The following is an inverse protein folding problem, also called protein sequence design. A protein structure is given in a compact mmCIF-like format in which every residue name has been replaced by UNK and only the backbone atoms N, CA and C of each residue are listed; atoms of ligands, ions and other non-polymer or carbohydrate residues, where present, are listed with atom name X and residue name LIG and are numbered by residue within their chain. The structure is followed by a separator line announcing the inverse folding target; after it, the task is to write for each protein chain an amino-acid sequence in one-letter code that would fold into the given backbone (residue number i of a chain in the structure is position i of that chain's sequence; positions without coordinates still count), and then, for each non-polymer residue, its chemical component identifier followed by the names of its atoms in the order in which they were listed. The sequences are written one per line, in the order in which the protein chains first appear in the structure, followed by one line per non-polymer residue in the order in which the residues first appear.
data_IF_127959643568
#
_entry.id   IF_127959643568
#
_cell.length_a   1.000
_cell.length_b   1.000
_cell.length_c   1.000
_cell.angle_alpha   90.00
_cell.angle_beta   90.00
_cell.angle_gamma   90.00
#
_symmetry.space_group_name_H-M   'P 1'
#
loop_
_entity.id
_entity.type
_entity.pdbx_description
1 polymer ?
#
# COMPACT_ATOMS: atom_id res chain seq x y z
N UNK A 1 -30.99 -5.67 -3.27
CA UNK A 1 -29.96 -5.60 -2.45
C UNK A 1 -29.95 -4.05 -1.34
N UNK A 2 -28.86 -4.79 -0.51
CA UNK A 2 -28.54 -3.41 0.63
C UNK A 2 -27.64 -2.26 0.08
N UNK A 3 -27.86 -1.07 0.04
CA UNK A 3 -26.82 -0.32 -0.60
C UNK A 3 -25.52 -0.58 -0.15
N UNK A 4 -25.07 -1.33 0.84
CA UNK A 4 -23.63 -2.02 1.51
C UNK A 4 -22.91 -2.77 0.55
N UNK A 5 -23.87 -3.42 -0.44
CA UNK A 5 -23.43 -4.53 -1.41
C UNK A 5 -22.74 -3.73 -2.86
N UNK A 6 -23.83 -2.43 -3.06
CA UNK A 6 -23.63 -1.75 -4.12
C UNK A 6 -21.66 -0.59 -4.07
N UNK A 7 -21.50 -0.69 -3.23
CA UNK A 7 -20.31 0.52 -3.49
C UNK A 7 -18.97 -0.56 -3.44
N UNK A 8 -19.14 -2.28 -2.87
CA UNK A 8 -17.88 -2.56 -2.87
C UNK A 8 -17.74 -3.44 -4.69
N UNK A 9 -18.98 -3.82 -4.94
CA UNK A 9 -19.06 -4.09 -6.17
C UNK A 9 -18.91 -3.16 -7.41
N UNK A 10 -18.93 -1.89 -7.08
CA UNK A 10 -18.55 -0.77 -8.02
C UNK A 10 -16.96 -0.47 -7.63
N UNK A 11 -16.79 -0.80 -6.70
CA UNK A 11 -15.32 -1.08 -6.19
C UNK A 11 -14.72 -1.94 -7.35
N UNK A 12 -14.77 -3.29 -7.22
CA UNK A 12 -14.70 -4.63 -7.87
C UNK A 12 -14.73 -3.94 -9.53
N UNK A 13 -15.17 -3.32 -9.84
CA UNK A 13 -15.86 -3.40 -11.39
C UNK A 13 -14.99 -2.19 -12.05
N UNK A 14 -14.44 -1.42 -11.21
CA UNK A 14 -13.38 -0.01 -11.56
C UNK A 14 -12.27 -0.75 -11.18
N UNK A 15 -11.91 -1.76 -10.66
CA UNK A 15 -10.56 -2.29 -10.34
C UNK A 15 -10.61 -3.47 -11.54
N UNK A 16 -11.23 -3.90 -11.83
CA UNK A 16 -11.23 -5.20 -13.33
C UNK A 16 -10.87 -4.11 -14.65
N UNK A 17 -11.54 -2.76 -14.42
CA UNK A 17 -11.63 -2.45 -16.09
C UNK A 17 -10.26 -1.43 -16.30
N UNK A 18 -9.93 -2.25 -17.16
CA UNK A 18 -8.41 -1.70 -18.08
C UNK A 18 -8.91 -1.06 -19.28
N UNK A 19 -8.48 0.12 -19.39
CA UNK A 19 -9.14 1.21 -20.67
C UNK A 19 -8.13 0.90 -21.86
N UNK A 20 -6.87 -0.04 -21.43
CA UNK A 20 -6.32 -0.36 -22.95
C UNK A 20 -6.93 -1.46 -23.53
N UNK A 21 -7.83 -2.42 -23.18
CA UNK A 21 -8.33 -3.28 -23.50
C UNK A 21 -9.83 -3.52 -23.75
N UNK A 22 -10.67 -2.72 -23.17
CA UNK A 22 -12.22 -3.02 -23.12
C UNK A 22 -12.66 -1.59 -23.44
N UNK A 23 -13.74 -1.30 -23.93
CA UNK A 23 -14.48 -0.34 -24.06
C UNK A 23 -14.61 -0.50 -22.82
N UNK A 24 -15.51 0.68 -22.09
CA UNK A 24 -16.41 0.62 -20.92
C UNK A 24 -17.98 0.11 -21.10
N UNK A 25 -18.46 0.36 -22.02
CA UNK A 25 -19.55 -0.62 -22.69
C UNK A 25 -19.75 -1.94 -22.18
N UNK A 26 -18.37 -2.90 -23.01
CA UNK A 26 -18.22 -3.91 -23.35
C UNK A 26 -17.51 -4.27 -22.10
N UNK A 27 -16.90 -4.01 -20.96
CA UNK A 27 -16.22 -4.44 -19.90
C UNK A 27 -17.60 -4.45 -18.48
N UNK A 28 -18.69 -3.07 -18.47
CA UNK A 28 -19.76 -3.05 -18.10
C UNK A 28 -20.85 -4.29 -18.45
N UNK A 29 -20.92 -4.84 -19.61
CA UNK A 29 -21.75 -5.53 -19.98
C UNK A 29 -21.51 -7.00 -19.50
N UNK A 30 -20.26 -7.59 -19.37
CA UNK A 30 -19.31 -8.41 -19.21
C UNK A 30 -19.31 -8.62 -17.82
N UNK A 31 -18.79 -7.64 -17.11
CA UNK A 31 -18.91 -7.89 -15.60
C UNK A 31 -20.38 -7.61 -14.62
N UNK A 32 -20.99 -7.03 -15.59
CA UNK A 32 -22.46 -7.18 -14.39
C UNK A 32 -23.36 -8.07 -15.06
N UNK A 33 -22.90 -9.02 -14.17
CA UNK A 33 -24.42 -10.10 -13.94
C UNK A 33 -25.49 -9.76 -13.76
N UNK A 34 -26.71 -9.49 -14.98
CA UNK A 34 -27.80 -8.50 -14.65
C UNK A 34 -28.11 -9.27 -13.25
N UNK A 35 -28.78 -8.10 -12.61
CA UNK A 35 -29.29 -8.55 -10.98
C UNK A 35 -30.61 -7.87 -11.59
N UNK A 36 -31.51 -8.49 -10.65
CA UNK A 36 -33.47 -8.31 -10.93
C UNK A 36 -34.00 -6.86 -11.07
N UNK A 37 -32.85 -6.03 -10.08
CA UNK A 37 -33.37 -4.24 -9.90
C UNK A 37 -32.78 -3.59 -10.93
N UNK A 38 -33.83 -3.01 -11.62
CA UNK A 38 -33.29 -1.86 -12.70
C UNK A 38 -32.43 -0.61 -12.38
N UNK A 39 -33.50 -0.44 -10.56
CA UNK A 39 -32.08 0.94 -10.25
C UNK A 39 -30.72 0.33 -9.69
N UNK A 40 -30.45 -0.61 -9.24
CA UNK A 40 -29.10 -1.17 -8.90
C UNK A 40 -28.01 -0.78 -9.75
N UNK A 41 -28.82 -1.62 -11.34
CA UNK A 41 -27.78 -1.42 -12.29
C UNK A 41 -27.71 -0.07 -13.26
N UNK A 42 -29.03 1.14 -12.54
CA UNK A 42 -28.82 2.03 -13.20
C UNK A 42 -27.81 3.19 -12.04
N UNK A 43 -27.80 2.48 -10.83
CA UNK A 43 -26.47 3.28 -9.92
C UNK A 43 -25.47 3.13 -10.64
N UNK A 44 -24.68 1.66 -10.96
CA UNK A 44 -23.76 1.11 -10.88
C UNK A 44 -23.06 1.75 -12.38
N UNK A 45 -24.16 1.66 -13.20
CA UNK A 45 -24.10 2.62 -14.69
C UNK A 45 -23.37 4.15 -14.17
N UNK A 46 -24.58 4.41 -13.80
CA UNK A 46 -23.60 6.10 -13.42
C UNK A 46 -22.90 6.45 -12.51
N UNK A 47 -22.44 5.77 -11.66
CA UNK A 47 -21.00 5.90 -10.72
C UNK A 47 -19.87 5.11 -12.08
N UNK A 48 -20.20 3.91 -12.43
CA UNK A 48 -18.88 3.85 -13.48
C UNK A 48 -18.57 4.52 -14.65
N UNK A 49 -19.67 4.82 -15.69
CA UNK A 49 -19.15 5.52 -16.78
C UNK A 49 -19.01 7.33 -15.85
N UNK A 50 -19.80 7.89 -14.96
CA UNK A 50 -19.44 9.09 -14.28
C UNK A 50 -17.65 9.20 -13.79
N UNK A 51 -17.07 7.84 -13.09
CA UNK A 51 -16.20 7.81 -12.60
C UNK A 51 -15.09 7.93 -13.69
N UNK A 52 -15.05 7.18 -14.41
CA UNK A 52 -14.44 7.02 -16.23
C UNK A 52 -14.30 8.50 -16.64
N UNK A 53 -15.31 8.80 -17.31
CA UNK A 53 -15.47 10.22 -17.63
C UNK A 53 -14.75 11.37 -16.66
N UNK A 54 -14.55 11.46 -15.28
CA UNK A 54 -14.05 12.55 -14.76
C UNK A 54 -12.74 11.42 -14.12
N UNK A 55 -11.98 10.93 -14.61
CA UNK A 55 -10.79 10.10 -13.88
C UNK A 55 -9.86 10.97 -13.71
N UNK A 56 -9.09 11.88 -14.65
CA UNK A 56 -8.08 12.85 -14.22
C UNK A 56 -8.00 13.72 -13.54
N UNK A 57 -9.51 14.50 -13.32
CA UNK A 57 -10.39 15.12 -11.99
C UNK A 57 -10.08 14.51 -10.73
N UNK A 58 -10.49 13.45 -10.61
CA UNK A 58 -10.72 12.68 -9.39
C UNK A 58 -9.19 11.93 -8.99
N UNK A 59 -8.04 11.75 -10.13
CA UNK A 59 -7.12 11.60 -9.79
C UNK A 59 -6.31 12.46 -9.20
N UNK A 60 -6.40 13.69 -9.67
CA UNK A 60 -5.67 14.90 -9.01
C UNK A 60 -6.01 15.19 -8.06
N UNK A 61 -7.89 15.38 -7.31
CA UNK A 61 -8.16 15.27 -6.35
C UNK A 61 -7.48 14.27 -5.19
N UNK A 62 -7.52 12.54 -5.31
CA UNK A 62 -6.92 11.77 -4.67
C UNK A 62 -5.48 12.11 -3.98
N UNK A 63 -5.14 12.56 -5.61
CA UNK A 63 -3.23 12.91 -5.27
C UNK A 63 -2.91 13.98 -4.40
N UNK A 64 -3.58 14.94 -4.05
CA UNK A 64 -4.16 16.10 -3.46
C UNK A 64 -4.24 15.66 -1.91
N UNK A 65 -5.36 14.99 -1.63
CA UNK A 65 -6.10 14.60 -0.38
C UNK A 65 -4.85 13.28 0.25
N UNK A 66 -4.22 12.97 -0.12
CA UNK A 66 -3.22 11.68 0.11
C UNK A 66 -1.78 12.19 0.55
N UNK A 67 -1.75 13.59 -0.15
CA UNK A 67 -0.58 14.50 0.39
C UNK A 67 -0.94 15.08 1.60
N UNK A 68 -1.99 15.75 1.60
CA UNK A 68 -2.45 16.75 3.28
C UNK A 68 -2.51 15.55 4.48
N UNK A 69 -3.06 14.72 4.47
CA UNK A 69 -3.73 13.82 4.78
C UNK A 69 -3.31 12.14 4.72
N UNK A 70 -1.97 12.07 4.55
CA UNK A 70 -1.06 11.05 4.36
C UNK A 70 -0.57 10.26 5.78
N UNK A 71 -1.04 10.53 6.76
CA UNK A 71 -1.43 9.70 8.07
C UNK A 71 -2.55 9.35 8.25
N UNK A 72 -3.80 9.70 8.29
CA UNK A 72 -5.01 8.62 8.34
C UNK A 72 -5.69 8.46 6.62
N UNK A 73 -4.73 8.70 5.67
CA UNK A 73 -5.48 7.63 4.27
C UNK A 73 -4.37 7.00 3.40
N UNK A 74 -5.06 5.82 3.01
CA UNK A 74 -3.76 4.80 2.56
C UNK A 74 -4.60 4.84 0.80
N UNK A 75 -3.15 4.25 0.17
CA UNK A 75 -3.33 4.46 -1.71
C UNK A 75 -4.37 3.62 -1.77
N UNK A 76 -4.74 2.78 -1.20
CA UNK A 76 -5.43 1.83 -1.12
C UNK A 76 -7.32 1.89 -1.17
N UNK A 77 -6.96 3.25 -0.57
CA UNK A 77 -8.56 3.63 -0.65
C UNK A 77 -8.80 4.63 -1.80
N UNK A 78 -7.57 4.58 -2.76
CA UNK A 78 -7.96 5.41 -4.02
C UNK A 78 -9.72 5.65 -4.51
N UNK A 79 -10.45 4.26 -4.73
CA UNK A 79 -10.99 4.07 -5.46
C UNK A 79 -12.58 4.41 -4.93
N UNK A 80 -12.27 3.71 -3.83
CA UNK A 80 -13.87 4.42 -2.57
C UNK A 80 -13.47 5.87 -2.83
N UNK A 81 -12.59 7.09 -2.47
CA UNK A 81 -12.28 8.08 -2.76
C UNK A 81 -13.02 9.01 -3.84
N UNK A 82 -12.40 8.10 -5.10
CA UNK A 82 -13.01 8.37 -6.73
C UNK A 82 -14.33 8.65 -6.60
N UNK A 83 -15.01 7.50 -6.28
CA UNK A 83 -16.42 7.07 -6.08
C UNK A 83 -17.51 8.32 -5.65
N UNK A 84 -16.83 8.47 -4.17
CA UNK A 84 -17.39 9.10 -2.85
C UNK A 84 -17.40 10.95 -3.19
N UNK A 85 -16.42 10.72 -4.45
CA UNK A 85 -15.74 12.61 -5.09
C UNK A 85 -16.97 12.84 -5.82
N UNK A 86 -16.70 11.89 -6.48
CA UNK A 86 -17.71 11.92 -8.16
C UNK A 86 -19.40 11.98 -7.63
N UNK A 87 -19.56 11.57 -6.45
CA UNK A 87 -21.05 11.43 -5.81
C UNK A 87 -20.85 13.00 -5.30
N UNK A 88 -19.95 13.36 -4.38
CA UNK A 88 -20.51 14.22 -3.86
C UNK A 88 -20.29 16.15 -5.26
N UNK A 89 -19.58 15.73 -5.78
CA UNK A 89 -19.08 16.67 -6.92
C UNK A 89 -20.34 17.06 -8.07
N UNK A 90 -21.01 16.07 -8.08
CA UNK A 90 -21.31 15.54 -9.43
C UNK A 90 -23.27 15.64 -9.08
N UNK A 91 -23.05 14.63 -8.31
CA UNK A 91 -24.87 13.68 -8.44
C UNK A 91 -25.33 13.77 -7.11
N UNK A 92 -24.61 14.77 -6.04
CA UNK A 92 -25.58 15.12 -4.00
C UNK A 92 -27.15 15.05 -4.75
N UNK A 93 -27.11 16.45 -5.80
CA UNK A 93 -28.04 17.27 -6.02
C UNK A 93 -29.47 16.00 -6.29
N UNK A 94 -29.06 14.85 -7.31
CA UNK A 94 -29.74 14.44 -7.83
C UNK A 94 -30.01 13.35 -7.54
N UNK A 95 -29.45 12.69 -6.42
CA UNK A 95 -29.25 11.58 -5.09
C UNK A 95 -29.92 11.86 -3.94
N UNK A 96 -29.68 12.89 -3.62
CA UNK A 96 -30.26 13.68 -2.55
C UNK A 96 -29.21 12.93 -1.10
N UNK A 97 -29.49 13.88 0.14
CA UNK A 97 -28.38 13.43 1.26
C UNK A 97 -28.75 12.07 2.00
N UNK A 98 -30.11 12.18 1.90
CA UNK A 98 -30.73 10.79 2.22
C UNK A 98 -29.90 9.51 2.09
N UNK A 99 -30.25 9.19 0.61
CA UNK A 99 -29.30 8.15 -0.21
C UNK A 99 -28.02 8.24 0.23
N UNK A 100 -27.27 9.22 0.37
CA UNK A 100 -25.72 9.21 0.18
C UNK A 100 -25.34 9.40 1.39
N UNK A 101 -26.40 9.48 2.72
CA UNK A 101 -25.92 9.35 4.16
C UNK A 101 -25.55 7.72 4.49
N UNK A 102 -26.74 6.51 3.65
CA UNK A 102 -26.57 5.07 3.58
C UNK A 102 -25.55 4.71 3.18
N UNK A 103 -25.10 5.29 1.70
CA UNK A 103 -24.04 4.81 1.11
C UNK A 103 -22.69 4.97 2.48
N UNK A 104 -22.72 6.40 2.87
CA UNK A 104 -21.29 6.86 3.99
C UNK A 104 -21.28 5.53 4.85
N UNK A 105 -22.39 5.53 5.28
CA UNK A 105 -22.49 4.72 6.61
C UNK A 105 -22.19 3.41 6.74
N UNK A 106 -22.26 2.91 5.09
CA UNK A 106 -21.55 1.37 5.01
C UNK A 106 -20.01 1.60 5.02
N UNK A 107 -19.27 2.59 4.78
CA UNK A 107 -18.08 2.83 4.75
C UNK A 107 -17.36 3.16 5.69
N UNK A 108 -15.90 2.99 6.13
CA UNK A 108 -15.22 3.31 7.36
C UNK A 108 -15.54 4.44 7.59
N UNK A 109 -15.60 4.95 8.64
CA UNK A 109 -16.35 6.29 9.18
C UNK A 109 -14.92 7.31 8.98
N UNK A 110 -14.24 6.87 9.77
CA UNK A 110 -12.73 8.00 9.86
C UNK A 110 -12.40 8.51 8.28
N UNK A 111 -12.94 7.32 7.38
CA UNK A 111 -11.98 7.51 5.79
C UNK A 111 -12.76 8.58 5.53
N UNK A 112 -14.21 7.98 5.37
CA UNK A 112 -14.99 9.03 5.01
C UNK A 112 -15.36 10.65 5.63
N UNK A 113 -15.23 10.81 6.78
CA UNK A 113 -14.77 11.94 7.44
C UNK A 113 -13.69 12.97 6.84
N UNK A 114 -12.58 12.68 6.62
CA UNK A 114 -11.29 12.51 6.33
C UNK A 114 -11.32 13.32 4.57
N UNK A 115 -12.35 12.73 4.06
CA UNK A 115 -12.61 12.66 2.47
C UNK A 115 -13.42 13.52 2.31
N UNK A 116 -14.61 14.07 3.45
CA UNK A 116 -15.59 15.21 3.14
C UNK A 116 -15.53 16.03 3.95
N UNK A 117 -14.47 16.43 4.71
CA UNK A 117 -13.95 17.44 5.08
C UNK A 117 -12.87 18.19 4.43
N UNK A 118 -12.35 17.27 3.83
CA UNK A 118 -11.13 17.73 2.90
C UNK A 118 -12.35 18.36 1.68
N UNK A 119 -13.55 17.99 1.03
CA UNK A 119 -13.92 18.12 -0.55
C UNK A 119 -15.14 19.13 -0.25
N UNK A 120 -15.17 19.58 1.18
CA UNK A 120 -16.31 20.36 1.60
C UNK A 120 -15.52 21.91 2.06
N UNK A 121 -14.53 21.79 2.16
CA UNK A 121 -13.29 22.89 2.36
C UNK A 121 -13.20 23.56 1.14
N UNK A 122 -13.29 24.82 1.03
CA UNK A 122 -13.38 25.51 -0.46
C UNK A 122 -11.42 25.95 -0.14
N UNK A 123 -11.49 26.63 0.87
CA UNK A 123 -9.89 27.27 1.04
C UNK A 123 -9.45 25.62 0.87
N UNK A 124 -9.28 24.42 1.37
CA UNK A 124 -8.09 23.67 1.09
C UNK A 124 -8.26 23.26 -0.51
N UNK A 125 -9.53 23.72 -1.23
CA UNK A 125 -9.63 22.74 -2.66
C UNK A 125 -8.95 24.25 -3.32
N UNK A 126 -9.15 25.38 -3.08
CA UNK A 126 -8.20 26.00 -3.63
C UNK A 126 -6.99 26.39 -3.45
N UNK A 127 -6.19 25.54 -2.25
CA UNK A 127 -4.92 25.89 -2.37
C UNK A 127 -3.97 24.90 -2.84
N UNK A 128 -4.69 23.42 -2.85
CA UNK A 128 -3.57 21.96 -2.98
C UNK A 128 -4.62 21.48 -4.18
N UNK A 129 -5.60 21.70 -5.11
CA UNK A 129 -6.17 20.88 -6.03
C UNK A 129 -6.72 21.88 -7.34
N UNK A 130 -7.05 23.38 -6.77
CA UNK A 130 -7.30 24.29 -8.15
C UNK A 130 -6.99 24.45 -9.16
N UNK A 131 -5.32 24.26 -8.92
CA UNK A 131 -4.37 24.72 -9.71
C UNK A 131 -4.08 23.40 -10.87
N UNK A 132 -3.92 22.15 -10.02
CA UNK A 132 -4.08 21.05 -10.71
C UNK A 132 -5.31 20.65 -11.56
N UNK A 133 -6.73 21.24 -11.04
CA UNK A 133 -7.70 20.98 -11.64
C UNK A 133 -7.80 22.16 -13.13
N UNK A 134 -7.30 23.50 -13.14
CA UNK A 134 -7.40 24.44 -14.21
C UNK A 134 -6.13 23.77 -15.58
N UNK A 135 -5.20 23.19 -15.45
CA UNK A 135 -4.79 22.13 -16.08
C UNK A 135 -5.09 21.34 -16.76
N UNK A 136 -6.48 20.84 -16.57
CA UNK A 136 -7.58 20.07 -17.58
C UNK A 136 -8.51 20.66 -17.83
N UNK A 137 -9.02 21.50 -16.64
CA UNK A 137 -10.66 21.93 -17.36
C UNK A 137 -10.37 23.56 -17.25
N UNK A 138 -11.43 24.22 -17.32
CA UNK A 138 -11.56 25.58 -17.32
C UNK A 138 -11.57 25.97 -16.36
N UNK A 139 -11.43 27.39 -16.26
CA UNK A 139 -11.03 28.33 -14.71
C UNK A 139 -12.21 27.84 -14.05
N UNK A 140 -13.66 28.68 -14.87
CA UNK A 140 -15.06 29.02 -14.70
C UNK A 140 -15.62 27.64 -13.91
N UNK A 141 -15.35 26.62 -14.63
CA UNK A 141 -15.48 24.99 -14.05
C UNK A 141 -15.03 24.89 -12.88
N UNK A 142 -13.85 24.89 -12.97
CA UNK A 142 -12.81 24.43 -11.49
C UNK A 142 -13.36 25.21 -10.33
N UNK A 143 -13.69 26.47 -10.44
CA UNK A 143 -14.10 27.65 -9.51
C UNK A 143 -16.12 26.79 -9.44
N UNK A 144 -16.81 27.37 -10.33
CA UNK A 144 -17.92 26.25 -10.19
C UNK A 144 -18.11 25.25 -9.16
N UNK A 145 -17.25 24.05 -9.12
CA UNK A 145 -17.49 22.96 -8.23
C UNK A 145 -16.44 22.96 -7.17
N UNK A 146 -15.67 23.96 -6.66
CA UNK A 146 -15.09 24.29 -5.57
C UNK A 146 -16.34 25.14 -4.74
N UNK A 147 -17.05 26.18 -5.16
CA UNK A 147 -18.05 26.92 -5.15
C UNK A 147 -19.37 26.42 -4.29
N UNK A 148 -19.88 24.96 -5.75
CA UNK A 148 -20.88 24.23 -4.92
C UNK A 148 -20.81 23.30 -4.00
N UNK A 149 -18.91 22.71 -3.66
CA UNK A 149 -18.84 21.73 -2.90
C UNK A 149 -18.84 22.53 -1.49
N UNK A 150 -18.08 23.84 -1.47
CA UNK A 150 -18.53 24.32 -0.22
C UNK A 150 -19.83 25.13 0.17
N UNK A 151 -20.81 25.37 -0.62
CA UNK A 151 -22.18 25.23 -0.23
C UNK A 151 -22.69 24.08 0.15
N UNK A 152 -22.39 22.88 -0.09
CA UNK A 152 -23.16 21.35 0.33
C UNK A 152 -22.50 21.39 2.09
N UNK A 153 -21.71 22.41 2.24
CA UNK A 153 -20.74 21.53 3.36
C UNK A 153 -22.10 21.81 4.75
N UNK A 154 -22.63 23.36 4.28
CA UNK A 154 -24.26 23.49 5.31
C UNK A 154 -24.91 21.71 5.12
N UNK A 155 -25.37 21.73 4.10
CA UNK A 155 -26.26 20.46 4.09
C UNK A 155 -25.74 18.69 4.66
N UNK A 156 -24.14 18.34 4.42
CA UNK A 156 -23.59 17.62 4.99
C UNK A 156 -23.21 18.10 6.68
N UNK A 157 -23.25 19.50 7.16
CA UNK A 157 -22.70 19.46 8.71
C UNK A 157 -23.03 18.48 9.54
N UNK A 158 -24.19 17.73 9.89
CA UNK A 158 -25.24 17.12 10.65
C UNK A 158 -24.44 15.64 10.00
N UNK A 159 -23.76 15.14 8.95
CA UNK A 159 -23.11 14.01 8.40
C UNK A 159 -21.87 14.14 8.98
N UNK A 160 -21.32 14.67 8.78
CA UNK A 160 -19.53 14.99 9.18
C UNK A 160 -19.47 15.27 10.88
N UNK A 161 -20.79 15.98 11.46
CA UNK A 161 -20.52 15.37 12.96
C UNK A 161 -20.30 14.22 13.67
N UNK A 162 -21.58 13.36 12.76
CA UNK A 162 -21.86 12.45 12.44
C UNK A 162 -20.47 11.06 12.53
N UNK A 163 -20.02 11.67 11.66
CA UNK A 163 -18.94 10.66 11.36
C UNK A 163 -17.46 11.03 12.44
N UNK A 164 -17.30 12.43 12.42
CA UNK A 164 -16.35 12.33 13.85
C UNK A 164 -16.83 11.86 14.86
N UNK A 165 -18.05 12.08 15.85
CA UNK A 165 -18.47 10.97 16.91
C UNK A 165 -17.93 9.85 16.89
N UNK A 166 -18.76 9.27 15.47
CA UNK A 166 -18.36 7.61 15.21
C UNK A 166 -16.84 7.48 15.00
N UNK A 167 -16.09 8.17 14.50
CA UNK A 167 -14.91 7.97 14.45
C UNK A 167 -13.93 7.81 15.72
N UNK A 168 -14.01 9.02 16.56
CA UNK A 168 -13.74 9.32 17.66
C UNK A 168 -13.85 8.41 18.69
N UNK A 169 -15.00 7.64 18.61
CA UNK A 169 -15.47 6.36 19.56
C UNK A 169 -16.20 7.02 20.95
N UNK A 170 -16.29 8.40 20.78
CA UNK A 170 -16.93 8.97 21.66
C UNK A 170 -18.63 8.88 21.84
N UNK A 171 -19.05 9.07 20.46
CA UNK A 171 -20.69 9.02 20.24
C UNK A 171 -21.37 7.86 21.29
N UNK A 172 -20.60 6.74 21.28
CA UNK A 172 -21.33 5.04 22.15
C UNK A 172 -21.16 4.83 23.26
N UNK A 173 -20.45 5.80 24.27
CA UNK A 173 -20.29 6.00 25.50
C UNK A 173 -21.43 6.41 26.15
N UNK A 174 -22.35 7.46 25.35
CA UNK A 174 -23.22 8.31 26.20
C UNK A 174 -24.39 8.29 25.53
N UNK A 175 -25.21 7.09 25.83
CA UNK A 175 -26.59 6.87 25.66
C UNK A 175 -27.30 4.82 26.54
N UNK A 176 -26.25 4.95 27.28
CA UNK A 176 -26.64 3.50 27.77
C UNK A 176 -26.82 4.30 29.18
N UNK A 177 -27.83 4.74 29.40
CA UNK A 177 -28.55 5.55 30.74
C UNK A 177 -27.97 4.71 31.89
N UNK A 178 -27.40 5.94 33.00
CA UNK A 178 -26.45 5.96 34.16
C UNK A 178 -27.24 4.88 35.10
N UNK A 179 -26.72 3.93 35.09
CA UNK A 179 -26.10 2.84 35.74
C UNK A 179 -24.74 2.97 35.99
N UNK A 180 -24.51 3.56 37.61
CA UNK A 180 -23.36 4.34 37.88
C UNK A 180 -22.83 3.02 38.81
N UNK A 181 -22.62 1.50 37.97
CA UNK A 181 -21.55 1.24 38.51
C UNK A 181 -20.08 1.18 39.29
N UNK A 182 -20.48 1.93 40.45
CA UNK A 182 -19.02 2.01 41.07
C UNK A 182 -18.00 1.10 40.33
N UNK A 183 -16.95 1.28 39.84
CA UNK A 183 -16.09 0.70 39.01
C UNK A 183 -14.99 0.29 40.05
N UNK A 184 -15.30 -1.20 40.58
CA UNK A 184 -14.58 -1.38 41.36
C UNK A 184 -12.88 -0.84 41.32
N UNK A 185 -12.21 -0.16 42.23
CA UNK A 185 -10.98 0.07 42.08
C UNK A 185 -9.98 -0.84 42.11
N UNK A 186 -9.56 -1.46 41.35
CA UNK A 186 -8.48 -2.52 41.46
C UNK A 186 -7.47 -2.73 42.76
N UNK A 187 -7.51 -3.56 43.40
CA UNK A 187 -6.38 -3.61 44.63
C UNK A 187 -5.21 -4.94 44.66
N UNK A 188 -4.22 -4.10 44.60
CA UNK A 188 -3.01 -4.80 44.05
C UNK A 188 -2.94 -5.88 45.37
N UNK A 189 -3.14 -7.03 44.97
CA UNK A 189 -2.84 -8.47 45.78
C UNK A 189 -0.87 -8.59 45.33
N UNK A 190 -0.12 -8.60 46.10
CA UNK A 190 1.26 -9.23 45.99
C UNK A 190 1.59 -10.31 45.68
N UNK A 191 2.04 -10.29 44.43
CA UNK A 191 2.13 -11.73 43.53
C UNK A 191 3.16 -12.50 44.39
N UNK A 192 2.53 -14.08 44.26
CA UNK A 192 3.63 -14.76 45.20
C UNK A 192 5.18 -15.40 44.01
N UNK A 193 6.28 -14.76 44.77
CA UNK A 193 7.64 -14.58 43.73
C UNK A 193 8.17 -16.55 43.70
N UNK A 194 7.78 -16.21 42.23
CA UNK A 194 8.39 -17.98 41.56
C UNK A 194 10.14 -17.38 41.66
N UNK A 195 10.56 -18.30 41.93
CA UNK A 195 12.01 -18.52 41.78
C UNK A 195 12.25 -18.84 40.23
N UNK A 196 12.63 -18.43 39.47
CA UNK A 196 12.99 -18.33 38.00
C UNK A 196 13.87 -19.98 37.47
N UNK A 197 12.99 -20.62 37.07
CA UNK A 197 13.46 -21.80 36.27
C UNK A 197 15.10 -20.93 35.91
N UNK A 198 16.15 -22.12 36.09
CA UNK A 198 17.10 -22.11 35.69
C UNK A 198 17.32 -22.16 33.65
N UNK A 199 17.61 -21.32 33.21
CA UNK A 199 17.73 -21.76 32.00
C UNK A 199 18.26 -22.78 31.07
N UNK A 200 18.05 -23.70 31.09
CA UNK A 200 18.24 -24.48 30.13
C UNK A 200 18.39 -24.22 28.80
N UNK A 201 20.68 -24.38 28.58
CA UNK A 201 20.93 -24.24 27.18
C UNK A 201 21.01 -25.06 26.54
N UNK A 202 21.27 -25.15 25.12
CA UNK A 202 20.63 -26.00 23.87
C UNK A 202 21.87 -26.71 24.45
N UNK A 203 21.94 -28.26 24.17
CA UNK A 203 22.86 -28.70 23.69
C UNK A 203 23.61 -28.68 22.64
N UNK A 204 24.71 -28.35 22.22
CA UNK A 204 25.58 -27.97 21.29
C UNK A 204 25.86 -29.86 20.58
N UNK A 205 25.43 -29.69 19.29
CA UNK A 205 25.88 -31.49 18.62
C UNK A 205 26.71 -31.06 18.07
N UNK A 206 27.67 -32.22 18.06
CA UNK A 206 29.43 -32.01 18.12
C UNK A 206 29.10 -32.76 16.68
N UNK A 207 29.58 -32.17 15.61
CA UNK A 207 29.75 -32.35 14.20
C UNK A 207 31.17 -33.10 13.97
N UNK A 208 30.76 -34.37 13.14
CA UNK A 208 31.58 -35.39 12.88
C UNK A 208 31.91 -34.77 11.59
N UNK A 209 33.72 -33.94 11.96
CA UNK A 209 34.67 -33.73 10.82
C UNK A 209 35.34 -34.93 9.95
N UNK A 210 34.18 -35.09 9.19
CA UNK A 210 35.25 -36.25 7.95
C UNK A 210 36.03 -34.35 7.19
N UNK A 211 37.84 -35.68 7.44
CA UNK A 211 38.93 -34.63 6.16
C UNK A 211 38.34 -35.63 5.07
N UNK A 212 38.30 -35.25 3.93
CA UNK A 212 38.56 -35.64 3.02
C UNK A 212 39.94 -34.47 2.50
N UNK A 213 41.04 -35.70 1.65
CA UNK A 213 42.09 -35.24 1.64
C UNK A 213 42.17 -35.64 -0.20
N UNK A 214 42.23 -34.59 -1.44
CA UNK A 214 42.40 -35.16 -2.23
C UNK A 214 43.37 -35.65 -2.67
N UNK A 215 43.92 -36.79 -3.59
CA UNK A 215 44.79 -37.54 -4.07
C UNK A 215 45.99 -36.51 -4.67
N UNK A 216 46.81 -36.45 -4.24
CA UNK A 216 48.23 -36.04 -4.70
C UNK A 216 48.57 -36.56 -6.20
N UNK A 217 48.42 -35.16 -7.01
CA UNK A 217 48.77 -35.15 -8.59
C UNK A 217 50.43 -35.79 -8.50
N UNK A 218 49.75 -37.21 -9.45
CA UNK A 218 51.28 -38.08 -10.05
C UNK A 218 52.39 -37.51 -10.74
N UNK A 219 52.46 -35.99 -10.97
CA UNK A 219 53.26 -35.44 -11.27
C UNK A 219 54.51 -34.81 -9.86
N UNK A 220 53.84 -34.85 -8.73
CA UNK A 220 54.91 -34.58 -7.64
C UNK A 220 55.94 -35.89 -7.78
N UNK A 221 55.47 -36.34 -7.28
CA UNK A 221 56.74 -37.71 -7.52
C UNK A 221 57.58 -38.39 -8.77
N UNK A 222 57.45 -37.50 -9.94
CA UNK A 222 58.05 -37.91 -11.20
C UNK A 222 59.37 -38.23 -10.95
N UNK A 223 60.45 -37.20 -10.46
CA UNK A 223 61.49 -37.20 -10.29
C UNK A 223 62.66 -37.85 -8.94
N UNK A 224 63.39 -38.78 -9.03
CA UNK A 224 64.09 -39.33 -8.15
C UNK A 224 65.06 -37.81 -7.77
N UNK A 225 65.41 -38.10 -6.24
CA UNK A 225 65.96 -36.97 -5.68
C UNK A 225 67.63 -37.49 -6.41
N UNK A 226 68.35 -38.85 -7.12
CA UNK A 226 69.02 -39.27 -7.51
C UNK A 226 69.22 -38.72 -9.19
N UNK A 227 68.36 -38.64 -9.96
CA UNK A 227 67.99 -37.95 -11.09
C UNK A 227 67.96 -36.52 -11.06
N UNK A 228 67.44 -35.73 -9.72
CA UNK A 228 67.67 -34.53 -9.88
C UNK A 228 69.51 -33.99 -9.09
N UNK A 229 70.40 -35.23 -8.50
CA UNK A 229 71.22 -34.87 -8.34
C UNK A 229 72.41 -34.71 -9.34
N UNK A 230 72.37 -35.78 -10.32
CA UNK A 230 72.75 -36.14 -11.75
C UNK A 230 72.56 -35.02 -12.65
N UNK A 231 71.42 -34.38 -12.70
CA UNK A 231 70.94 -33.16 -13.69
C UNK A 231 71.55 -32.21 -12.76
N UNK A 232 72.01 -31.62 -12.20
CA UNK A 232 73.02 -30.53 -11.35
C UNK A 232 74.29 -30.97 -11.51
N UNK A 233 74.57 -31.68 -11.56
CA UNK A 233 76.27 -32.10 -11.72
C UNK A 233 76.33 -32.26 -13.44
N UNK A 234 75.39 -32.53 -13.96
CA UNK A 234 76.07 -31.96 -15.51
C UNK A 234 75.43 -30.79 -16.17
N UNK A 235 74.70 -30.18 -15.15
CA UNK A 235 74.66 -28.66 -15.50
C UNK A 235 75.67 -28.15 -14.90
N UNK A 236 76.54 -27.93 -13.97
CA UNK A 236 77.56 -27.50 -13.32
C UNK A 236 78.83 -28.09 -14.04
N UNK A 237 78.87 -29.06 -14.79
CA UNK A 237 79.74 -29.19 -15.51
C UNK A 237 79.77 -28.60 -17.04
N UNK A 238 78.59 -28.14 -17.76
CA UNK A 238 78.37 -27.45 -18.77
C UNK A 238 78.68 -26.42 -18.28
N UNK A 239 78.51 -25.74 -17.13
CA UNK A 239 78.59 -24.10 -16.95
C UNK A 239 80.04 -23.86 -17.06
N UNK A 240 80.57 -24.80 -16.23
CA UNK A 240 82.38 -24.89 -15.92
C UNK A 240 82.83 -24.86 -17.43
N UNK A 241 82.76 -25.46 -18.38
CA UNK A 241 83.06 -25.81 -19.69
C UNK A 241 82.91 -24.08 -20.57
N UNK A 242 81.56 -24.16 -20.45
CA UNK A 242 81.10 -22.88 -21.32
C UNK A 242 81.97 -21.29 -20.75
N UNK A 243 81.85 -21.36 -19.48
CA UNK A 243 83.33 -20.56 -18.64
C UNK A 243 84.60 -20.45 -19.23
N UNK A 244 84.89 -21.74 -18.93
CA UNK A 244 85.93 -22.13 -19.82
C UNK A 244 86.53 -21.87 -21.32
N UNK A 245 85.38 -21.93 -22.14
CA UNK A 245 85.41 -21.58 -23.54
C UNK A 245 85.83 -19.73 -23.51
N UNK A 246 84.78 -18.92 -22.61
CA UNK A 246 84.58 -17.93 -22.36
C UNK A 246 85.83 -17.34 -22.03
N UNK A 247 87.07 -17.88 -21.36
CA UNK A 247 88.06 -17.03 -21.21
C UNK A 247 89.21 -17.64 -22.35
N UNK A 248 89.12 -18.65 -22.87
CA UNK A 248 90.35 -19.02 -23.95
C UNK A 248 90.50 -18.15 -25.45
N UNK A 249 89.08 -17.57 -25.48
CA UNK A 249 89.22 -16.80 -26.78
C UNK A 249 89.46 -15.23 -26.34
N UNK A 250 90.12 -14.98 -25.11
CA UNK A 250 90.93 -13.49 -24.71
C UNK A 250 92.06 -13.99 -24.66
#
# INVERSE_FOLDING_TARGET
MSWADLVPKSIELLTSYNPVTDSPDTHFQNNYKSTDDPNEKMFMQQVFYGVNRYRDFLKRLNRAIFKVNATSTNSNDSFPFMIIAYLVSFRLDELGVKHFRKIIETQEPLKMHVLLQFLLNEEMLREHVRDSWCEIYDFEFVENIITKNGSKSLELADLLDYLSNKATGHGTIIKEEEVVKEKKFTVQEPFNLTKPKPRKLPKYLALERKVVVNPVQDVIYKNSLQQVAEANEERRKKVKEQTLKKYRNE
#
